data_IF_085334148996
#
_entry.id   IF_085334148996
#
_cell.length_a   1.000
_cell.length_b   1.000
_cell.length_c   1.000
_cell.angle_alpha   90.00
_cell.angle_beta   90.00
_cell.angle_gamma   90.00
#
_symmetry.space_group_name_H-M   'P 1'
#
loop_
_entity.id
_entity.type
_entity.pdbx_description
1 polymer ?
#
# COMPACT_ATOMS: atom_id res chain seq x y z
N UNK A 1 37.11 42.09 -31.19
CA UNK A 1 36.52 41.80 -32.14
C UNK A 1 35.27 42.70 -31.70
N UNK A 2 34.72 42.83 -32.51
CA UNK A 2 33.27 43.51 -31.94
C UNK A 2 31.94 42.60 -31.81
N UNK A 3 32.21 42.08 -30.41
CA UNK A 3 31.15 40.70 -30.11
C UNK A 3 29.84 42.10 -29.96
N UNK A 4 29.42 42.94 -29.99
CA UNK A 4 28.00 43.52 -30.15
C UNK A 4 27.52 43.31 -31.44
N UNK A 5 27.89 42.53 -32.00
CA UNK A 5 26.84 41.89 -33.25
C UNK A 5 27.05 40.63 -33.45
N UNK A 6 27.78 39.59 -32.31
CA UNK A 6 27.59 38.12 -32.34
C UNK A 6 26.47 38.12 -31.65
N UNK A 7 25.60 37.19 -31.87
CA UNK A 7 24.24 36.85 -31.90
C UNK A 7 24.36 35.38 -29.98
N UNK A 8 23.63 35.56 -29.17
CA UNK A 8 23.63 34.22 -28.54
C UNK A 8 23.71 33.41 -29.28
N UNK A 9 23.76 31.95 -28.70
CA UNK A 9 23.67 30.53 -29.48
C UNK A 9 22.37 30.12 -29.26
N UNK A 10 21.54 29.55 -30.09
CA UNK A 10 20.40 29.12 -30.12
C UNK A 10 20.81 27.31 -28.75
N UNK A 11 19.78 27.51 -28.32
CA UNK A 11 19.22 26.67 -27.17
C UNK A 11 18.34 25.72 -27.40
N UNK A 12 18.53 24.48 -26.83
CA UNK A 12 17.29 23.65 -26.74
C UNK A 12 17.10 23.16 -25.24
N UNK A 13 16.02 23.63 -25.09
CA UNK A 13 15.85 23.91 -23.32
C UNK A 13 14.43 22.38 -22.99
N UNK A 14 14.81 22.27 -22.32
CA UNK A 14 13.72 20.40 -21.46
C UNK A 14 13.95 20.51 -20.26
N UNK A 15 12.78 20.15 -19.31
CA UNK A 15 12.29 20.16 -18.31
C UNK A 15 12.37 18.46 -17.91
N UNK A 16 13.41 18.17 -17.38
CA UNK A 16 13.47 16.26 -17.24
C UNK A 16 12.59 15.85 -15.86
N UNK A 17 12.48 17.16 -14.99
CA UNK A 17 11.02 16.99 -13.89
C UNK A 17 10.61 18.64 -13.99
N UNK A 18 9.94 18.45 -12.96
CA UNK A 18 8.75 19.51 -12.57
C UNK A 18 9.88 20.71 -11.68
N UNK A 19 10.93 20.48 -11.03
CA UNK A 19 11.89 21.33 -10.55
C UNK A 19 13.30 21.70 -11.36
N UNK A 20 13.66 20.63 -12.38
CA UNK A 20 14.54 21.45 -13.18
C UNK A 20 14.57 21.81 -14.55
N UNK A 21 15.58 22.90 -14.68
CA UNK A 21 15.54 23.47 -15.95
C UNK A 21 16.72 22.79 -17.01
N UNK A 22 16.95 22.32 -17.77
CA UNK A 22 18.00 21.72 -18.75
C UNK A 22 17.65 22.98 -19.64
N UNK A 23 19.18 23.06 -20.34
CA UNK A 23 19.24 24.48 -21.22
C UNK A 23 20.48 24.05 -21.90
N UNK A 24 20.36 23.22 -23.26
CA UNK A 24 21.71 22.64 -23.99
C UNK A 24 22.26 23.95 -24.90
N UNK A 25 22.97 24.36 -25.62
CA UNK A 25 23.55 25.25 -26.71
C UNK A 25 23.87 24.76 -27.94
N UNK A 26 23.91 24.53 -29.20
CA UNK A 26 24.24 24.34 -30.68
C UNK A 26 25.70 24.92 -30.89
N UNK A 27 26.20 26.03 -30.85
CA UNK A 27 27.20 26.66 -30.97
C UNK A 27 28.20 26.41 -29.81
N UNK A 28 29.21 25.04 -30.13
CA UNK A 28 30.19 24.71 -29.72
C UNK A 28 31.35 25.61 -28.72
N UNK A 29 31.29 25.98 -27.67
CA UNK A 29 32.67 27.72 -27.55
C UNK A 29 33.88 26.48 -28.23
N UNK A 30 34.11 25.84 -28.33
CA UNK A 30 35.22 25.00 -28.96
C UNK A 30 35.60 25.75 -30.03
N UNK A 31 34.67 25.65 -31.04
CA UNK A 31 34.18 25.94 -33.01
C UNK A 31 34.74 27.50 -32.95
N UNK A 32 34.55 28.46 -31.50
CA UNK A 32 34.99 30.03 -31.29
C UNK A 32 36.31 29.69 -30.94
N UNK A 33 36.72 29.05 -30.13
CA UNK A 33 38.24 28.63 -29.44
C UNK A 33 39.10 28.39 -30.34
N UNK A 34 38.51 27.75 -30.86
CA UNK A 34 39.50 27.12 -32.21
C UNK A 34 39.63 28.22 -32.95
N UNK A 35 38.72 29.48 -33.29
CA UNK A 35 39.17 30.63 -34.02
C UNK A 35 39.48 31.85 -32.85
N UNK A 36 40.57 31.27 -32.02
CA UNK A 36 41.08 32.41 -31.19
C UNK A 36 39.98 33.15 -30.59
N UNK A 37 38.54 32.82 -29.67
CA UNK A 37 37.48 33.87 -29.20
C UNK A 37 37.29 32.85 -28.16
N UNK A 38 37.79 33.25 -26.85
CA UNK A 38 37.51 32.91 -25.53
C UNK A 38 36.57 33.55 -24.90
N UNK A 39 35.20 33.11 -25.30
CA UNK A 39 34.34 33.20 -24.87
C UNK A 39 33.62 32.13 -23.26
N UNK A 40 32.31 32.92 -22.73
CA UNK A 40 31.34 32.09 -21.63
C UNK A 40 30.33 32.52 -22.30
N UNK A 41 29.38 31.75 -22.21
CA UNK A 41 27.86 31.59 -22.02
C UNK A 41 27.41 31.96 -20.73
N UNK A 42 26.60 33.46 -20.81
CA UNK A 42 25.42 33.70 -19.55
C UNK A 42 23.99 32.90 -20.35
N UNK A 43 23.26 32.39 -18.79
CA UNK A 43 21.69 31.74 -19.21
C UNK A 43 21.43 32.84 -17.70
N UNK A 44 20.30 33.53 -18.48
CA UNK A 44 19.59 34.43 -17.76
C UNK A 44 18.13 33.90 -17.29
N UNK A 45 17.34 33.54 -16.36
CA UNK A 45 15.66 33.27 -16.02
C UNK A 45 14.99 34.44 -15.67
N UNK A 46 14.04 34.24 -15.99
CA UNK A 46 13.25 34.73 -15.22
C UNK A 46 11.34 34.35 -15.08
N UNK A 47 10.78 34.50 -14.18
CA UNK A 47 9.41 34.32 -14.16
C UNK A 47 8.53 34.62 -14.87
N UNK A 48 7.57 34.54 -15.98
CA UNK A 48 6.97 35.67 -16.79
C UNK A 48 6.46 36.75 -15.87
N UNK A 49 5.72 36.37 -14.82
CA UNK A 49 5.28 37.27 -14.07
C UNK A 49 5.95 38.21 -12.85
N UNK A 50 7.74 38.31 -13.24
CA UNK A 50 8.32 39.17 -12.97
C UNK A 50 9.29 39.31 -14.06
N UNK A 51 9.51 41.26 -13.42
CA UNK A 51 10.42 41.90 -14.83
C UNK A 51 11.78 41.50 -14.35
N UNK A 52 12.38 40.74 -13.65
CA UNK A 52 13.74 40.90 -13.16
C UNK A 52 14.76 39.52 -13.38
N UNK A 53 15.69 39.36 -14.60
CA UNK A 53 16.32 38.02 -14.89
C UNK A 53 17.50 38.16 -13.79
N UNK A 54 17.33 36.50 -13.33
CA UNK A 54 18.41 36.22 -12.60
C UNK A 54 19.56 35.54 -13.26
N UNK A 55 20.51 35.44 -13.22
CA UNK A 55 22.02 35.04 -13.84
C UNK A 55 22.04 33.64 -13.49
N UNK A 56 21.64 32.17 -13.78
CA UNK A 56 21.95 31.13 -13.21
C UNK A 56 23.25 30.76 -13.65
N UNK A 57 23.56 30.71 -15.32
CA UNK A 57 24.96 29.95 -15.22
C UNK A 57 25.56 31.33 -16.24
N UNK A 58 27.09 30.98 -15.85
CA UNK A 58 27.60 32.15 -16.45
C UNK A 58 29.42 30.85 -16.61
N UNK A 59 29.33 30.26 -17.70
CA UNK A 59 30.70 29.45 -17.70
C UNK A 59 31.13 29.15 -19.56
N UNK A 60 31.97 27.88 -19.62
CA UNK A 60 32.69 27.90 -20.72
C UNK A 60 31.66 26.29 -21.16
N UNK A 61 30.93 25.63 -20.62
CA UNK A 61 30.28 24.68 -20.84
C UNK A 61 29.02 24.26 -21.87
N UNK A 62 28.83 23.54 -22.40
CA UNK A 62 27.82 23.44 -23.78
C UNK A 62 26.09 23.34 -23.35
N UNK A 63 26.19 23.19 -21.73
CA UNK A 63 25.11 23.08 -21.45
C UNK A 63 24.90 23.47 -19.91
N UNK A 64 23.82 23.87 -19.05
CA UNK A 64 23.14 24.21 -17.86
C UNK A 64 22.43 23.44 -17.17
N UNK A 65 22.61 23.11 -15.54
CA UNK A 65 20.99 22.86 -14.86
C UNK A 65 20.58 23.26 -13.78
N UNK A 66 19.50 24.21 -13.45
CA UNK A 66 18.81 24.75 -12.78
C UNK A 66 17.92 24.10 -11.86
N UNK A 67 17.97 23.91 -10.58
CA UNK A 67 16.96 22.97 -10.14
C UNK A 67 15.90 23.80 -8.86
N UNK A 68 15.97 24.99 -8.97
CA UNK A 68 15.19 26.01 -8.38
C UNK A 68 13.74 26.13 -9.01
N UNK A 69 13.19 25.29 -10.19
CA UNK A 69 11.78 25.95 -10.56
C UNK A 69 11.05 25.62 -9.95
N UNK A 70 9.96 26.73 -9.34
CA UNK A 70 8.55 26.33 -9.02
C UNK A 70 7.81 25.90 -10.18
N UNK A 71 7.32 24.36 -9.83
CA UNK A 71 6.13 23.55 -10.96
C UNK A 71 4.80 24.20 -11.48
N UNK A 72 4.38 24.04 -12.66
CA UNK A 72 3.27 25.12 -13.16
C UNK A 72 3.43 26.21 -13.45
N UNK A 73 5.03 27.25 -13.15
CA UNK A 73 4.88 28.60 -13.71
C UNK A 73 5.50 28.49 -14.64
N UNK A 74 5.14 29.46 -15.61
CA UNK A 74 5.96 29.76 -17.01
C UNK A 74 6.91 31.14 -16.77
N UNK A 75 8.65 30.36 -16.94
CA UNK A 75 9.62 31.11 -17.20
C UNK A 75 10.26 31.09 -18.99
N UNK A 76 10.52 32.74 -18.90
CA UNK A 76 11.94 33.14 -19.96
C UNK A 76 13.06 32.90 -19.73
N UNK A 77 13.32 32.31 -20.56
CA UNK A 77 15.21 32.06 -20.88
C UNK A 77 15.89 32.45 -22.08
N UNK A 78 16.81 33.78 -21.33
CA UNK A 78 17.46 34.11 -22.72
C UNK A 78 18.97 33.63 -22.40
N UNK A 79 19.68 33.70 -23.30
CA UNK A 79 21.35 33.51 -23.67
C UNK A 79 21.91 35.09 -24.30
N UNK A 80 23.17 34.94 -23.69
CA UNK A 80 24.61 36.02 -24.36
C UNK A 80 25.40 35.39 -24.23
N UNK A 81 26.90 35.94 -24.82
CA UNK A 81 28.21 35.55 -24.88
C UNK A 81 28.59 36.43 -24.18
N UNK A 82 29.81 36.05 -23.66
CA UNK A 82 30.53 36.30 -22.41
C UNK A 82 32.09 36.71 -23.38
N UNK A 83 32.96 37.99 -23.74
CA UNK A 83 34.31 37.89 -23.48
C UNK A 83 35.15 38.84 -22.18
N UNK A 84 35.35 38.27 -21.54
CA UNK A 84 35.89 39.18 -20.61
C UNK A 84 35.09 39.75 -20.01
N UNK A 85 35.78 41.16 -20.27
CA UNK A 85 34.22 42.35 -19.36
C UNK A 85 33.30 42.61 -20.36
N UNK A 86 33.22 42.15 -21.04
CA UNK A 86 32.18 42.41 -22.90
C UNK A 86 31.14 41.52 -22.54
N UNK A 87 30.16 41.98 -22.65
CA UNK A 87 28.73 41.20 -22.92
C UNK A 87 28.29 41.78 -24.58
N UNK A 88 28.13 40.33 -25.47
CA UNK A 88 27.07 40.75 -26.49
C UNK A 88 25.75 40.59 -26.51
N UNK A 89 24.78 41.38 -27.73
CA UNK A 89 23.68 41.15 -27.22
C UNK A 89 22.93 39.75 -26.55
N UNK A 90 21.34 39.33 -26.35
CA UNK A 90 20.99 38.79 -25.51
C UNK A 90 20.62 38.10 -27.52
N UNK A 91 19.94 37.00 -27.13
CA UNK A 91 19.20 36.26 -27.92
C UNK A 91 18.00 36.10 -28.11
N UNK A 92 17.52 35.61 -28.60
CA UNK A 92 15.51 35.29 -28.74
C UNK A 92 15.35 34.79 -27.28
N UNK A 93 14.21 35.10 -26.84
CA UNK A 93 13.93 34.97 -25.37
C UNK A 93 12.85 33.41 -25.85
N UNK A 94 13.36 32.64 -25.04
CA UNK A 94 12.48 31.56 -25.15
C UNK A 94 11.43 31.01 -23.59
N UNK A 95 10.10 30.99 -24.15
CA UNK A 95 9.52 30.63 -22.89
C UNK A 95 9.14 28.89 -22.81
N UNK A 96 9.42 28.32 -21.66
CA UNK A 96 9.47 27.17 -20.81
C UNK A 96 8.36 27.15 -20.39
N UNK A 97 7.39 26.34 -19.95
CA UNK A 97 5.96 26.14 -18.64
C UNK A 97 6.44 24.73 -17.87
N UNK A 98 6.99 24.99 -17.06
CA UNK A 98 7.14 24.37 -15.82
C UNK A 98 6.36 23.18 -15.62
N UNK A 99 6.56 21.68 -15.99
CA UNK A 99 5.33 20.77 -15.56
C UNK A 99 4.69 21.15 -14.43
N UNK A 100 3.55 20.66 -13.90
CA UNK A 100 3.15 20.81 -12.97
C UNK A 100 3.59 19.91 -11.81
N UNK A 101 3.45 19.89 -10.52
CA UNK A 101 4.07 18.94 -10.06
C UNK A 101 3.50 17.89 -9.95
N UNK A 102 3.67 16.60 -10.07
CA UNK A 102 2.62 15.45 -9.58
C UNK A 102 1.74 15.38 -8.52
N UNK A 103 0.54 16.08 -8.83
CA UNK A 103 -0.38 16.27 -7.31
C UNK A 103 -0.38 14.97 -6.61
N UNK A 104 0.52 15.57 -5.68
CA UNK A 104 0.39 14.55 -3.96
C UNK A 104 -0.10 13.47 -3.49
N UNK A 105 -0.59 12.67 -4.80
CA UNK A 105 -1.60 11.67 -3.93
C UNK A 105 -3.12 11.73 -3.89
N UNK A 106 -3.42 13.07 -3.73
CA UNK A 106 -4.73 13.83 -3.14
C UNK A 106 -5.59 13.67 -4.53
N UNK A 107 -5.27 13.78 -5.65
CA UNK A 107 -5.60 14.05 -6.76
C UNK A 107 -6.70 12.23 -7.16
N UNK A 108 -5.23 11.70 -6.87
CA UNK A 108 -5.37 9.86 -6.88
C UNK A 108 -6.75 9.61 -6.14
N UNK A 109 -6.85 10.09 -5.27
CA UNK A 109 -7.82 9.35 -3.87
C UNK A 109 -9.27 10.52 -4.32
N UNK A 110 -8.71 11.29 -4.94
CA UNK A 110 -10.53 12.38 -5.51
C UNK A 110 -10.71 11.48 -6.25
N UNK A 111 -10.30 11.09 -7.27
CA UNK A 111 -10.77 10.35 -8.20
C UNK A 111 -11.23 8.77 -8.28
N UNK A 112 -10.67 8.47 -6.80
CA UNK A 112 -11.31 7.05 -6.28
C UNK A 112 -12.49 7.44 -5.56
N UNK A 113 -12.59 8.42 -4.59
CA UNK A 113 -13.21 8.89 -3.61
C UNK A 113 -14.97 9.17 -4.82
N UNK A 114 -14.51 10.12 -5.60
CA UNK A 114 -15.41 10.20 -6.60
C UNK A 114 -16.04 9.10 -7.43
N UNK A 115 -14.93 8.01 -7.69
CA UNK A 115 -15.19 6.80 -8.62
C UNK A 115 -15.07 7.40 -9.88
N UNK A 116 -14.16 8.17 -10.10
CA UNK A 116 -13.93 8.67 -11.92
C UNK A 116 -12.91 7.71 -12.15
N UNK A 117 -13.50 6.90 -12.57
CA UNK A 117 -12.48 6.40 -14.05
C UNK A 117 -11.61 7.14 -14.72
N UNK A 118 -12.13 7.70 -15.46
CA UNK A 118 -11.47 8.81 -16.78
C UNK A 118 -10.49 9.33 -16.39
N UNK A 119 -10.68 10.59 -15.21
CA UNK A 119 -10.06 11.44 -14.64
C UNK A 119 -8.96 10.41 -13.70
N UNK A 120 -9.19 8.88 -12.93
CA UNK A 120 -7.86 8.38 -12.65
C UNK A 120 -7.54 8.02 -13.78
N UNK A 121 -7.56 7.40 -14.85
CA UNK A 121 -6.81 6.99 -16.33
C UNK A 121 -6.03 8.18 -16.61
N UNK A 122 -6.80 9.53 -17.06
CA UNK A 122 -5.74 11.05 -16.98
C UNK A 122 -4.60 11.02 -16.18
N UNK A 123 -5.29 10.78 -14.93
CA UNK A 123 -3.60 10.82 -13.50
C UNK A 123 -2.69 10.05 -13.95
N UNK A 124 -3.06 9.09 -14.11
CA UNK A 124 -1.90 7.18 -14.23
C UNK A 124 -1.67 8.00 -15.78
N UNK A 125 -1.88 7.99 -16.68
CA UNK A 125 -1.39 8.34 -18.04
C UNK A 125 0.38 9.51 -17.74
N UNK A 126 0.10 10.45 -17.06
CA UNK A 126 0.88 11.41 -16.68
C UNK A 126 2.50 10.53 -16.48
N UNK A 127 2.55 9.36 -16.05
CA UNK A 127 3.81 8.67 -15.70
C UNK A 127 4.61 9.02 -14.73
N UNK A 128 4.14 9.89 -13.85
CA UNK A 128 4.77 10.74 -12.69
C UNK A 128 4.01 10.42 -11.62
N UNK A 129 3.13 9.45 -11.34
CA UNK A 129 1.93 9.45 -10.27
C UNK A 129 2.53 8.28 -9.12
N UNK A 130 3.02 8.61 -7.98
CA UNK A 130 3.26 7.91 -6.95
C UNK A 130 1.63 7.08 -6.41
N UNK A 131 1.40 5.82 -6.67
CA UNK A 131 0.63 4.95 -6.54
C UNK A 131 0.56 4.65 -4.91
N UNK A 132 2.00 4.80 -3.97
CA UNK A 132 1.95 4.87 -2.65
C UNK A 132 1.72 5.91 -1.84
N UNK A 133 1.28 6.49 -2.56
CA UNK A 133 0.61 7.17 -1.68
C UNK A 133 -0.66 7.49 -0.46
N UNK A 134 -0.65 7.74 0.73
CA UNK A 134 -1.40 7.65 1.59
C UNK A 134 -2.41 8.61 1.94
N UNK A 135 -3.48 8.32 2.05
CA UNK A 135 -4.78 9.60 2.23
C UNK A 135 -4.77 9.71 3.62
N UNK A 136 -5.49 10.65 4.30
CA UNK A 136 -5.54 11.40 5.39
C UNK A 136 -5.92 10.21 6.36
N UNK A 137 -6.37 8.83 6.15
CA UNK A 137 -6.25 7.33 7.04
C UNK A 137 -5.32 6.81 7.18
N UNK A 138 -4.52 7.35 6.02
CA UNK A 138 -2.80 6.46 6.01
C UNK A 138 -3.67 5.27 4.98
N UNK A 139 -4.33 5.57 3.99
CA UNK A 139 -4.57 4.40 3.17
C UNK A 139 -4.15 4.67 1.55
N UNK A 140 -2.96 3.69 1.27
CA UNK A 140 -3.21 3.82 -0.12
C UNK A 140 -3.99 3.90 -0.95
N UNK A 141 -4.08 4.45 -2.48
CA UNK A 141 -5.05 4.36 -3.59
C UNK A 141 -5.30 2.71 -3.77
N UNK A 142 -4.43 1.71 -3.41
CA UNK A 142 -5.05 0.36 -3.46
C UNK A 142 -5.60 -0.48 -2.14
N UNK A 143 -5.40 0.38 -0.67
CA UNK A 143 -6.22 -0.23 -0.35
C UNK A 143 -7.46 0.80 0.07
N UNK A 144 -8.09 2.05 -1.06
CA UNK A 144 -8.85 2.84 -0.91
C UNK A 144 -10.29 2.62 -1.76
N UNK A 145 -9.26 1.55 -2.92
CA UNK A 145 -10.42 0.89 -3.92
C UNK A 145 -10.45 -0.56 -3.16
N UNK A 146 -9.87 -1.56 -2.25
CA UNK A 146 -10.60 -2.29 -1.95
C UNK A 146 -11.46 -1.95 -0.65
N UNK A 147 -11.18 -1.01 -0.04
CA UNK A 147 -12.62 -0.45 0.91
C UNK A 147 -13.51 0.09 0.26
N UNK A 148 -14.04 -0.01 -0.82
CA UNK A 148 -14.97 0.78 -1.30
C UNK A 148 -15.80 -0.64 -2.41
N UNK A 149 -14.66 -1.64 -2.41
CA UNK A 149 -15.07 -2.38 -3.23
C UNK A 149 -15.49 -1.91 -5.15
N UNK A 150 -13.95 -1.38 -5.35
CA UNK A 150 -14.54 -0.84 -6.99
C UNK A 150 -13.12 -1.92 -7.80
N UNK A 151 -13.75 -3.03 -7.94
CA UNK A 151 -12.65 -3.92 -9.09
C UNK A 151 -12.51 -3.41 -9.87
N UNK A 152 -13.07 -2.63 -10.98
CA UNK A 152 -12.07 -1.50 -12.12
C UNK A 152 -11.21 -1.02 -11.66
N UNK A 153 -11.39 -0.50 -10.65
CA UNK A 153 -9.81 0.49 -10.40
C UNK A 153 -8.98 0.11 -9.82
N UNK A 154 -9.58 -1.44 -8.55
CA UNK A 154 -8.43 -2.33 -8.56
C UNK A 154 -7.23 -2.82 -10.07
N UNK A 155 -7.94 -3.44 -10.65
CA UNK A 155 -7.41 -4.23 -11.57
C UNK A 155 -6.61 -3.13 -12.64
N UNK A 156 -6.52 -1.38 -12.55
CA UNK A 156 -6.18 -0.42 -13.61
C UNK A 156 -5.22 0.01 -12.50
N UNK A 157 -5.10 0.53 -11.25
CA UNK A 157 -4.12 0.50 -10.38
C UNK A 157 -2.81 -0.31 -10.18
N UNK A 158 -2.98 -2.44 -10.24
CA UNK A 158 -2.34 -3.10 -10.76
C UNK A 158 -1.61 -3.29 -11.92
N UNK A 159 -1.95 -2.72 -13.19
CA UNK A 159 -1.56 -2.84 -14.35
C UNK A 159 -0.61 -1.44 -14.36
N UNK A 160 -1.15 -0.64 -13.76
CA UNK A 160 0.33 1.24 -13.75
C UNK A 160 1.35 0.67 -12.79
N UNK A 161 1.59 -0.32 -11.98
CA UNK A 161 2.40 -0.93 -11.06
C UNK A 161 2.00 -0.77 -9.68
N UNK A 162 0.79 -0.79 -8.69
CA UNK A 162 0.72 -0.04 -7.62
C UNK A 162 1.21 -1.81 -6.79
N UNK A 163 2.02 -1.11 -6.02
CA UNK A 163 2.36 -2.29 -4.86
C UNK A 163 1.41 -3.07 -3.88
N UNK A 164 1.27 -4.30 -4.25
CA UNK A 164 0.16 -5.02 -3.94
C UNK A 164 0.13 -5.18 -2.43
N UNK A 165 1.60 -5.29 -1.86
CA UNK A 165 2.17 -5.73 -0.45
C UNK A 165 2.18 -4.68 0.53
N UNK A 166 1.67 -3.36 -0.23
CA UNK A 166 1.94 -1.64 0.60
C UNK A 166 1.42 -2.00 2.03
N UNK A 167 1.89 -1.43 3.24
CA UNK A 167 1.28 -1.34 4.55
C UNK A 167 0.93 0.29 4.79
N UNK A 168 -0.44 0.55 5.57
CA UNK A 168 -0.35 1.64 6.32
C UNK A 168 0.71 1.34 7.36
N UNK A 169 0.45 2.03 8.61
CA UNK A 169 1.23 2.61 9.87
C UNK A 169 0.86 1.36 10.57
N UNK A 170 -0.42 0.80 10.54
CA UNK A 170 -1.01 -0.28 11.41
C UNK A 170 -0.65 -1.78 10.93
N UNK A 171 0.22 -1.78 9.34
CA UNK A 171 0.19 -2.64 9.00
C UNK A 171 -0.65 -3.69 8.17
N UNK A 172 -1.50 -3.37 7.59
CA UNK A 172 -2.89 -3.88 6.78
C UNK A 172 -2.33 -3.24 5.71
N UNK A 173 -2.83 -4.91 4.69
CA UNK A 173 -2.58 -4.29 3.49
C UNK A 173 -4.03 -4.51 2.94
N UNK A 174 -4.09 -4.00 1.25
CA UNK A 174 -5.77 -3.87 0.62
C UNK A 174 -5.79 -5.40 0.53
N UNK A 175 -5.01 -6.66 0.73
CA UNK A 175 -5.85 -8.03 0.99
C UNK A 175 -6.32 -7.83 2.29
N UNK A 176 -6.00 -7.04 3.52
CA UNK A 176 -6.94 -7.73 4.94
C UNK A 176 -7.93 -6.66 4.86
N UNK A 177 -8.07 -5.61 4.31
CA UNK A 177 -9.44 -4.93 3.96
C UNK A 177 -10.30 -6.18 2.96
N UNK A 178 -9.93 -6.27 2.06
CA UNK A 178 -10.87 -6.95 1.07
C UNK A 178 -11.30 -8.07 2.44
N UNK A 179 -10.24 -9.01 2.76
CA UNK A 179 -10.98 -10.22 3.61
C UNK A 179 -11.52 -9.70 4.77
N UNK A 180 -11.24 -8.32 5.57
CA UNK A 180 -12.66 -8.15 6.83
C UNK A 180 -13.63 -7.69 5.58
N UNK A 181 -13.90 -7.01 4.86
CA UNK A 181 -15.21 -7.17 3.92
C UNK A 181 -15.99 -8.07 3.08
N UNK A 182 -15.15 -9.07 3.27
CA UNK A 182 -15.93 -10.52 2.51
C UNK A 182 -15.70 -10.00 0.60
N UNK A 183 -15.05 -9.36 0.28
CA UNK A 183 -14.81 -8.98 -1.09
C UNK A 183 -13.92 -10.15 -1.55
N UNK A 184 -14.45 -10.70 -1.81
CA UNK A 184 -13.81 -12.20 -2.62
C UNK A 184 -12.79 -12.06 -4.03
N UNK A 185 -13.94 -11.23 -4.55
CA UNK A 185 -13.48 -10.52 -6.44
C UNK A 185 -12.04 -9.83 -6.11
N UNK A 186 -11.93 -8.81 -5.36
CA UNK A 186 -11.20 -8.10 -5.19
C UNK A 186 -10.07 -8.81 -4.79
N UNK A 187 -10.23 -9.68 -3.42
CA UNK A 187 -9.01 -10.45 -2.72
C UNK A 187 -8.50 -11.32 -3.75
N UNK A 188 -9.10 -12.32 -4.84
CA UNK A 188 -8.70 -13.02 -5.63
C UNK A 188 -7.79 -12.35 -6.78
N UNK A 189 -8.23 -11.18 -6.98
CA UNK A 189 -7.76 -9.89 -7.80
C UNK A 189 -6.20 -9.91 -7.09
N UNK A 190 -6.11 -9.44 -6.28
CA UNK A 190 -5.22 -9.21 -5.56
C UNK A 190 -4.08 -10.48 -5.40
N UNK A 191 -4.46 -11.27 -5.02
CA UNK A 191 -4.12 -12.71 -5.02
C UNK A 191 -2.76 -12.92 -6.02
N UNK A 192 -4.29 -12.91 -7.20
CA UNK A 192 -3.04 -13.19 -8.57
C UNK A 192 -2.18 -12.36 -8.79
N UNK A 193 -1.93 -11.23 -8.42
CA UNK A 193 -1.27 -10.03 -8.54
C UNK A 193 -0.14 -10.50 -7.83
N UNK A 194 0.20 -11.08 -7.13
CA UNK A 194 1.18 -11.50 -5.91
C UNK A 194 1.10 -10.56 -4.65
N UNK A 195 -0.28 -10.65 -4.25
CA UNK A 195 -0.35 -10.00 -2.58
C UNK A 195 -0.11 -11.25 -1.58
N UNK A 196 0.67 -11.47 -0.67
CA UNK A 196 0.83 -12.43 0.23
C UNK A 196 0.17 -12.63 1.46
N UNK A 197 -0.70 -13.47 1.58
CA UNK A 197 -1.89 -13.21 2.31
C UNK A 197 -1.05 -13.40 3.70
N UNK A 198 0.03 -13.75 4.39
CA UNK A 198 0.83 -14.22 5.37
C UNK A 198 1.68 -12.64 5.85
N UNK A 199 1.76 -11.37 5.18
CA UNK A 199 1.73 -10.19 5.58
C UNK A 199 1.22 -10.25 6.95
N UNK A 200 1.68 -10.03 8.39
CA UNK A 200 1.61 -9.65 9.27
C UNK A 200 1.36 -8.14 9.67
N UNK A 201 0.42 -8.16 10.29
CA UNK A 201 -0.05 -6.23 10.90
C UNK A 201 0.93 -5.93 12.04
N UNK A 202 0.58 -4.73 12.49
CA UNK A 202 0.99 -4.57 13.97
C UNK A 202 0.30 -5.64 14.97
N UNK A 203 -0.04 -6.49 14.99
CA UNK A 203 -0.36 -6.99 16.30
C UNK A 203 -0.56 -8.52 15.59
N UNK A 204 0.40 -8.57 14.49
CA UNK A 204 0.99 -9.88 14.21
C UNK A 204 -0.47 -10.83 12.97
N UNK A 205 -1.49 -10.11 12.83
CA UNK A 205 -2.79 -10.71 12.99
C UNK A 205 -2.51 -10.43 11.15
N UNK A 206 -2.61 -11.44 10.25
CA UNK A 206 -2.84 -11.64 8.74
C UNK A 206 -3.65 -12.30 8.22
N UNK A 207 -4.28 -11.46 6.62
CA UNK A 207 -5.54 -12.03 6.04
C UNK A 207 -6.55 -12.61 6.32
N UNK A 208 -6.14 -14.09 6.74
CA UNK A 208 -6.82 -15.15 8.02
C UNK A 208 -7.99 -14.93 9.01
N UNK A 209 -7.21 -13.79 9.47
CA UNK A 209 -7.86 -13.46 10.90
C UNK A 209 -9.00 -12.14 10.36
N UNK A 210 -8.48 -11.87 9.51
CA UNK A 210 -9.55 -10.33 8.77
C UNK A 210 -10.59 -11.25 7.75
N UNK A 211 -10.49 -12.53 7.72
CA UNK A 211 -11.63 -13.47 7.25
C UNK A 211 -12.93 -13.67 8.34
N UNK A 212 -11.82 -14.05 8.88
CA UNK A 212 -12.60 -15.06 10.35
C UNK A 212 -13.40 -13.63 10.86
N UNK A 213 -12.73 -12.19 11.26
CA UNK A 213 -13.76 -11.39 11.60
C UNK A 213 -14.40 -10.76 10.62
N UNK A 214 -14.72 -11.11 9.37
CA UNK A 214 -15.36 -11.53 8.28
C UNK A 214 -16.78 -12.01 8.49
N UNK A 215 -16.70 -13.37 8.86
CA UNK A 215 -17.53 -14.31 9.11
C UNK A 215 -17.33 -15.26 7.99
N UNK A 216 -16.51 -14.96 7.05
CA UNK A 216 -16.66 -15.17 5.48
C UNK A 216 -15.66 -16.46 5.31
N UNK A 217 -16.11 -17.61 5.29
CA UNK A 217 -15.58 -18.95 5.33
C UNK A 217 -14.76 -19.75 4.06
N UNK A 218 -15.64 -18.57 2.85
CA UNK A 218 -15.29 -18.79 1.17
C UNK A 218 -13.90 -18.27 1.18
N UNK A 219 -13.57 -17.10 1.78
CA UNK A 219 -12.66 -16.15 2.00
C UNK A 219 -11.49 -16.67 2.36
N UNK A 220 -11.49 -17.61 3.59
CA UNK A 220 -10.52 -18.36 3.96
C UNK A 220 -9.80 -19.56 3.35
N UNK A 221 -11.06 -20.09 2.41
CA UNK A 221 -10.68 -21.10 1.56
C UNK A 221 -9.80 -20.59 0.55
N UNK A 222 -10.21 -20.05 -0.37
CA UNK A 222 -9.84 -18.59 -1.43
C UNK A 222 -7.88 -18.28 -0.87
N UNK A 223 -8.36 -17.65 0.20
CA UNK A 223 -6.53 -17.63 0.99
C UNK A 223 -5.79 -18.76 0.95
N UNK A 224 -6.30 -19.52 1.90
CA UNK A 224 -5.57 -21.00 1.57
C UNK A 224 -4.63 -21.55 0.03
N UNK A 225 -6.04 -21.62 -0.45
CA UNK A 225 -5.48 -22.20 -2.14
C UNK A 225 -4.13 -21.25 -2.85
N UNK A 226 -4.27 -20.03 -2.23
CA UNK A 226 -2.88 -18.85 -2.37
C UNK A 226 -1.76 -18.67 -1.22
N UNK A 227 -1.89 -19.93 -0.68
CA UNK A 227 -0.24 -20.20 -0.12
C UNK A 227 -0.70 -19.82 2.01
N UNK A 228 -2.08 -19.52 2.01
CA UNK A 228 -2.45 -18.51 3.86
C UNK A 228 -1.99 -19.56 4.91
N UNK A 229 -1.16 -19.17 5.03
CA UNK A 229 -0.76 -19.60 6.78
C UNK A 229 -1.72 -20.48 7.56
N UNK A 230 -2.59 -20.97 7.73
CA UNK A 230 -3.95 -20.90 9.06
C UNK A 230 -3.34 -21.20 9.98
N UNK A 231 -2.50 -21.29 10.67
CA UNK A 231 -1.80 -22.15 12.24
C UNK A 231 -0.73 -20.59 12.85
N UNK A 232 -0.55 -19.38 11.80
CA UNK A 232 -0.26 -18.02 12.03
C UNK A 232 -0.71 -17.87 13.14
N UNK A 233 -0.16 -17.53 14.43
CA UNK A 233 -0.34 -16.81 15.25
C UNK A 233 -0.07 -15.07 15.64
N UNK A 234 -1.04 -14.29 16.39
CA UNK A 234 -0.77 -13.12 16.50
C UNK A 234 0.14 -12.76 17.49
N UNK A 235 0.67 -11.70 17.81
CA UNK A 235 1.77 -11.18 18.69
C UNK A 235 1.45 -11.36 20.11
N UNK A 236 0.25 -10.82 20.27
CA UNK A 236 -0.30 -10.67 21.73
C UNK A 236 -0.38 -12.16 22.79
N UNK A 237 -0.80 -12.57 22.17
CA UNK A 237 -1.96 -13.89 23.03
C UNK A 237 -1.68 -15.09 22.30
N UNK A 238 -1.09 -15.40 21.01
CA UNK A 238 -0.30 -16.31 20.28
C UNK A 238 -1.92 -17.04 20.17
N UNK A 239 -2.84 -16.71 19.73
CA UNK A 239 -4.22 -16.75 19.00
C UNK A 239 -4.20 -17.46 17.87
N UNK A 240 -4.47 -18.23 17.36
CA UNK A 240 -4.33 -18.91 16.13
C UNK A 240 -6.00 -18.09 15.44
N UNK A 241 -6.43 -18.16 14.39
CA UNK A 241 -7.69 -17.46 13.44
C UNK A 241 -8.52 -18.60 14.06
N UNK A 242 -8.30 -19.59 14.66
CA UNK A 242 -9.41 -20.80 15.43
C UNK A 242 -9.75 -20.16 16.47
N UNK A 243 -8.52 -20.01 17.14
CA UNK A 243 -8.95 -19.54 18.80
C UNK A 243 -9.50 -18.03 18.60
N UNK A 244 -9.15 -17.24 17.96
CA UNK A 244 -10.12 -15.75 17.82
C UNK A 244 -11.00 -15.97 17.12
N UNK A 245 -12.00 -17.06 15.96
CA UNK A 245 -13.03 -17.47 16.46
C UNK A 245 -13.97 -17.77 17.51
N UNK A 246 -13.48 -18.62 18.14
CA UNK A 246 -13.93 -19.28 19.53
C UNK A 246 -13.79 -17.79 20.78
N UNK A 247 -13.16 -16.93 20.70
CA UNK A 247 -13.68 -15.34 21.25
C UNK A 247 -14.26 -14.56 20.96
N UNK A 248 -14.97 -14.72 19.55
CA UNK A 248 -15.95 -13.69 18.84
C UNK A 248 -17.54 -14.00 19.60
N UNK A 249 -17.83 -12.14 19.70
CA UNK A 249 -18.99 -12.54 20.39
C UNK A 249 -20.50 -12.59 19.63
N UNK A 250 -20.36 -12.91 18.09
CA UNK A 250 -21.50 -13.68 17.75
C UNK A 250 -21.24 -15.32 17.37
N UNK A 251 -20.90 -15.69 18.42
CA UNK A 251 -21.82 -17.11 19.02
C UNK A 251 -20.49 -18.24 18.34
N UNK A 252 -19.35 -17.52 17.62
CA UNK A 252 -18.44 -18.32 16.88
C UNK A 252 -18.82 -19.32 15.39
N UNK A 253 -18.81 -18.29 14.09
CA UNK A 253 -19.52 -19.19 13.42
C UNK A 253 -19.09 -20.50 12.87
N UNK A 254 -19.90 -21.98 13.68
CA UNK A 254 -19.52 -23.10 12.81
C UNK A 254 -18.83 -23.51 11.31
N UNK A 255 -19.70 -22.62 10.76
CA UNK A 255 -19.26 -22.40 9.23
C UNK A 255 -18.34 -22.25 8.47
N UNK A 256 -17.31 -21.11 9.57
CA UNK A 256 -16.11 -19.93 9.43
C UNK A 256 -15.13 -21.26 10.55
N UNK A 257 -15.66 -22.17 11.52
CA UNK A 257 -14.63 -23.05 11.98
C UNK A 257 -14.76 -24.25 11.24
N UNK A 258 -15.30 -24.64 10.46
CA UNK A 258 -15.67 -25.66 9.25
C UNK A 258 -14.22 -25.67 8.10
N UNK A 259 -14.53 -24.26 7.85
CA UNK A 259 -13.77 -23.99 6.85
C UNK A 259 -11.84 -23.77 7.48
N UNK A 260 -12.01 -23.05 7.90
CA UNK A 260 -10.58 -23.33 9.09
C UNK A 260 -10.08 -24.68 9.42
N UNK A 261 -10.71 -25.38 9.38
CA UNK A 261 -10.31 -27.12 10.07
C UNK A 261 -10.08 -27.88 8.39
N UNK A 262 -10.83 -27.24 7.50
CA UNK A 262 -10.57 -27.86 6.16
C UNK A 262 -9.21 -27.25 5.58
N UNK A 263 -9.25 -26.06 5.84
CA UNK A 263 -7.70 -25.63 5.42
C UNK A 263 -6.64 -26.00 6.38
N UNK A 264 -6.41 -27.21 7.36
CA UNK A 264 -5.69 -27.49 8.64
C UNK A 264 -5.61 -26.72 9.23
N UNK A 265 -6.58 -25.96 9.85
CA UNK A 265 -6.40 -25.34 11.63
C UNK A 265 -5.82 -26.38 12.48
N UNK A 266 -5.14 -26.29 13.11
CA UNK A 266 -4.62 -26.79 14.70
C UNK A 266 -5.47 -26.99 15.41
N UNK A 267 -6.98 -27.81 15.53
CA UNK A 267 -8.02 -27.59 16.73
C UNK A 267 -7.27 -27.95 17.92
N UNK A 268 -6.03 -28.22 18.69
CA UNK A 268 -5.85 -28.56 19.65
C UNK A 268 -4.88 -27.36 19.99
N UNK A 269 -4.17 -26.27 19.14
CA UNK A 269 -3.42 -25.27 19.61
C UNK A 269 -3.59 -24.77 20.81
N UNK A 270 -2.88 -24.29 21.62
CA UNK A 270 -2.73 -23.58 23.04
C UNK A 270 -1.80 -22.85 22.51
N UNK A 271 -2.66 -21.53 22.96
CA UNK A 271 -2.63 -20.24 22.98
C UNK A 271 -1.44 -19.75 24.32
N UNK A 272 -1.12 -18.50 24.54
CA UNK A 272 0.08 -18.16 25.44
C UNK A 272 -0.35 -18.10 27.00
N UNK A 273 -1.79 -18.92 27.49
CA UNK A 273 -2.31 -19.28 28.60
C UNK A 273 -2.15 -21.04 28.66
N UNK A 274 -2.30 -21.52 27.84
CA UNK A 274 -2.87 -23.03 27.39
C UNK A 274 -4.02 -23.25 26.72
N UNK A 275 -4.60 -22.63 26.37
CA UNK A 275 -6.17 -22.36 26.09
C UNK A 275 -6.37 -22.85 24.46
N UNK A 276 -6.88 -23.75 24.67
CA UNK A 276 -7.33 -24.27 23.27
C UNK A 276 -8.40 -23.66 22.77
N UNK A 277 -8.88 -23.61 20.96
CA UNK A 277 -10.37 -23.44 20.85
C UNK A 277 -11.79 -23.46 21.70
N UNK A 278 -11.29 -24.93 22.16
CA UNK A 278 -12.67 -25.32 23.09
C UNK A 278 -12.50 -24.91 24.39
N UNK A 279 -11.61 -24.74 24.92
CA UNK A 279 -11.56 -23.98 26.12
C UNK A 279 -12.26 -22.43 26.24
N UNK A 280 -11.47 -21.74 24.91
CA UNK A 280 -12.05 -20.54 24.93
C UNK A 280 -13.93 -20.67 24.66
N UNK A 281 -14.20 -21.73 23.87
CA UNK A 281 -15.82 -21.82 23.53
C UNK A 281 -16.41 -22.11 25.19
N UNK A 282 -15.94 -22.50 25.91
CA UNK A 282 -16.58 -22.70 27.24
C UNK A 282 -16.90 -21.42 27.85
N UNK A 283 -16.34 -20.52 27.99
CA UNK A 283 -16.13 -18.83 28.43
C UNK A 283 -17.63 -18.50 27.84
N UNK A 284 -18.47 -18.79 26.44
CA UNK A 284 -19.60 -17.79 25.64
C UNK A 284 -20.48 -19.34 25.87
N UNK A 285 -21.68 -18.86 26.50
CA UNK A 285 -22.66 -19.41 26.45
C UNK A 285 -23.06 -20.22 25.00
N UNK A 286 -23.16 -19.78 24.17
CA UNK A 286 -23.20 -19.42 22.74
C UNK A 286 -22.46 -20.23 22.18
N UNK A 287 -21.63 -20.91 22.52
CA UNK A 287 -20.38 -21.31 21.46
C UNK A 287 -20.80 -22.77 21.49
N UNK A 288 -21.81 -23.18 21.79
CA UNK A 288 -22.44 -24.66 22.08
C UNK A 288 -21.95 -25.09 20.24
N UNK A 289 -22.34 -24.52 19.09
CA UNK A 289 -22.36 -25.23 18.29
C UNK A 289 -20.89 -25.49 17.39
N UNK A 290 -19.99 -24.56 18.02
CA UNK A 290 -18.38 -24.41 17.55
C UNK A 290 -18.20 -25.60 18.23
N UNK A 291 -18.31 -25.70 19.11
CA UNK A 291 -17.39 -26.86 20.87
C UNK A 291 -18.31 -27.90 20.02
N UNK A 292 -19.36 -28.31 19.68
CA UNK A 292 -19.87 -29.50 18.71
C UNK A 292 -18.77 -29.93 17.74
N UNK A 293 -18.34 -28.92 16.95
CA UNK A 293 -17.97 -28.93 15.49
C UNK A 293 -16.49 -29.27 15.95
N UNK A 294 -15.65 -28.92 16.69
CA UNK A 294 -14.45 -28.93 17.19
C UNK A 294 -14.04 -30.29 17.92
N UNK A 295 -15.05 -30.47 18.83
CA UNK A 295 -15.02 -32.02 19.37
C UNK A 295 -15.47 -33.51 18.31
N UNK A 296 -16.05 -32.77 17.27
CA UNK A 296 -16.10 -33.77 16.03
C UNK A 296 -14.64 -34.00 15.41
N UNK A 297 -14.25 -32.90 15.45
CA UNK A 297 -12.42 -33.03 14.39
C UNK A 297 -11.91 -33.08 15.47
N UNK A 298 -11.54 -33.69 16.59
CA UNK A 298 -10.54 -34.17 17.30
C UNK A 298 -10.13 -33.30 18.23
N UNK A 299 -10.64 -32.28 18.93
CA UNK A 299 -10.73 -31.25 19.74
C UNK A 299 -10.56 -32.25 21.34
N UNK A 300 -9.15 -32.37 21.90
CA UNK A 300 -9.09 -32.76 22.94
C UNK A 300 -9.95 -32.19 24.45
N UNK A 301 -10.72 -32.89 24.97
CA UNK A 301 -11.57 -32.07 25.95
C UNK A 301 -10.48 -32.29 27.09
N UNK A 302 -9.73 -33.01 27.01
CA UNK A 302 -9.01 -33.10 28.19
C UNK A 302 -7.75 -32.26 28.70
N UNK A 303 -7.38 -31.27 27.46
CA UNK A 303 -6.56 -30.10 28.06
C UNK A 303 -6.28 -29.46 28.92
N UNK A 304 -5.20 -28.81 29.68
CA UNK A 304 -5.54 -28.36 30.41
C UNK A 304 -4.75 -27.28 30.13
N UNK A 305 -5.15 -25.99 30.84
CA UNK A 305 -4.95 -24.27 30.60
C UNK A 305 -3.56 -24.30 31.63
N UNK A 306 -2.52 -23.39 31.84
CA UNK A 306 -1.33 -22.95 32.63
C UNK A 306 -1.98 -22.85 33.83
N UNK A 307 -3.38 -23.03 34.03
CA UNK A 307 -4.37 -23.07 35.53
C UNK A 307 -4.84 -24.32 36.08
N UNK A 308 -4.22 -25.09 35.25
CA UNK A 308 -4.61 -26.83 35.18
C UNK A 308 -6.22 -26.97 35.07
N UNK A 309 -7.18 -26.36 34.14
CA UNK A 309 -8.59 -26.52 34.22
C UNK A 309 -8.74 -26.56 32.81
N UNK A 310 -9.90 -27.57 32.59
CA UNK A 310 -10.42 -28.34 31.49
C UNK A 310 -11.24 -27.27 30.85
N UNK A 311 -11.63 -27.31 30.00
CA UNK A 311 -13.01 -26.65 29.42
C UNK A 311 -14.30 -27.16 29.84
N UNK A 312 -14.26 -28.47 30.74
CA UNK A 312 -15.13 -28.65 31.48
C UNK A 312 -15.50 -27.81 32.50
N UNK A 313 -14.19 -27.64 33.34
CA UNK A 313 -13.97 -27.00 34.64
C UNK A 313 -14.16 -25.81 34.71
N UNK A 314 -14.19 -24.87 33.45
CA UNK A 314 -14.60 -23.43 33.01
C UNK A 314 -15.79 -23.52 32.91
N UNK A 315 -16.86 -24.41 32.06
CA UNK A 315 -18.09 -24.49 31.76
C UNK A 315 -18.95 -24.86 33.55
N UNK A 316 -18.36 -25.22 34.00
CA UNK A 316 -19.35 -25.48 35.55
C UNK A 316 -19.28 -24.60 36.24
N UNK A 317 -17.56 -24.05 36.33
CA UNK A 317 -17.25 -22.55 37.31
C UNK A 317 -18.47 -21.76 36.37
N UNK A 318 -18.88 -21.24 35.01
CA UNK A 318 -19.55 -20.05 34.83
C UNK A 318 -21.23 -20.75 34.65
N UNK A 319 -21.38 -21.63 34.88
CA UNK A 319 -22.83 -22.39 34.62
C UNK A 319 -23.19 -22.44 33.21
N UNK A 320 -22.39 -22.75 32.61
CA UNK A 320 -22.40 -23.08 31.07
C UNK A 320 -23.21 -24.75 30.84
N UNK A 321 -24.53 -24.78 31.40
CA UNK A 321 -25.26 -26.42 31.18
C UNK A 321 -24.80 -26.95 30.02
N UNK A 322 -25.00 -26.04 28.81
CA UNK A 322 -25.17 -27.11 27.81
C UNK A 322 -23.95 -27.18 27.45
N UNK A 323 -22.62 -26.19 27.51
CA UNK A 323 -21.39 -26.74 26.97
C UNK A 323 -21.30 -28.10 28.09
N UNK A 324 -21.34 -27.37 29.63
CA UNK A 324 -20.79 -29.31 30.14
C UNK A 324 -21.60 -30.71 29.73
N UNK A 325 -23.08 -30.04 29.62
CA UNK A 325 -24.07 -31.36 29.09
C UNK A 325 -22.94 -32.09 27.34
N UNK A 326 -22.42 -31.51 26.27
CA UNK A 326 -22.18 -31.51 25.59
C UNK A 326 -21.04 -32.39 25.45
N UNK A 327 -19.90 -31.96 26.70
CA UNK A 327 -18.97 -32.51 26.97
C UNK A 327 -18.86 -34.04 27.48
N UNK A 328 -19.87 -33.86 28.75
CA UNK A 328 -19.98 -35.10 29.25
C UNK A 328 -20.73 -35.98 28.47
N UNK A 329 -21.89 -35.73 27.42
CA UNK A 329 -22.28 -36.54 26.55
C UNK A 329 -20.51 -37.07 25.48
N UNK A 330 -20.25 -36.41 25.15
CA UNK A 330 -19.02 -36.83 24.63
C UNK A 330 -18.07 -37.89 25.10
N UNK A 331 -17.65 -37.56 25.98
CA UNK A 331 -16.80 -38.71 27.25
C UNK A 331 -17.19 -39.80 27.49
N UNK A 332 -18.95 -39.67 27.68
CA UNK A 332 -19.57 -40.98 28.02
C UNK A 332 -20.25 -41.68 26.54
N UNK A 333 -20.13 -41.18 25.19
CA UNK A 333 -19.93 -42.19 24.26
C UNK A 333 -18.14 -42.58 24.08
N UNK A 334 -17.45 -42.28 24.25
CA UNK A 334 -16.00 -42.13 23.88
C UNK A 334 -15.72 -43.62 24.72
N UNK A 335 -15.54 -43.16 26.34
CA UNK A 335 -15.69 -44.73 27.14
C UNK A 335 -16.83 -45.44 26.90
N UNK A 336 -17.73 -45.87 26.04
CA UNK A 336 -18.72 -47.25 25.60
C UNK A 336 -17.83 -48.23 23.94
N UNK A 337 -17.30 -47.22 23.56
CA UNK A 337 -15.71 -48.11 22.44
C UNK A 337 -14.85 -48.52 23.08
#
# INVERSE_FOLDING_TARGET
>A
MDISRLTAPFAMITTPDFHTLKVEWFDSIEELEMMGIHCAVEVSIRKLEHANWEVIYLGRSDQCTYNKMEPGLEYAVRLRLNVGDQFGPYGEEQTVEMPPEPNTGSDLHKAIKFEDMDQMRSILETGQVNLEVADQFDFTPLMAVATRNLRNFVTVLLKYGAKVNTTNKLGKTALMIAANKGFTEIAETLLQHGADPNVQDVNGMHAVFYAVDGENGNMIRLLHKYGAKVNLTDRDNQWTPLIRLACLANNGNPRVGAALIDCGADVNHQDKYGQTALIHCAFHRNHADLAKLLISCGADPDVRNKKNHTALDIAKSLENLNFCALIEKFKRAGARK
#
